data_IF_516748892139
#
_entry.id   IF_516748892139
#
_cell.length_a   1.000
_cell.length_b   1.000
_cell.length_c   1.000
_cell.angle_alpha   90.00
_cell.angle_beta   90.00
_cell.angle_gamma   90.00
#
_symmetry.space_group_name_H-M   'P 1'
#
loop_
_entity.id
_entity.type
_entity.pdbx_description
1 polymer ?
#
# COMPACT_ATOMS: atom_id res chain seq x y z
N UNK A 1 -18.26 10.16 10.40
CA UNK A 1 -17.00 8.93 9.42
C UNK A 1 -16.71 9.25 8.48
N UNK A 2 -15.82 9.79 8.20
CA UNK A 2 -14.39 9.25 7.88
C UNK A 2 -13.49 10.26 8.71
N UNK A 3 -12.52 10.77 9.58
CA UNK A 3 -11.41 11.14 10.07
C UNK A 3 -9.66 10.27 9.19
N UNK A 4 -9.86 9.81 8.11
CA UNK A 4 -8.60 9.63 7.46
C UNK A 4 -8.41 10.40 6.22
N UNK A 5 -7.12 11.17 6.34
CA UNK A 5 -6.43 12.43 4.98
C UNK A 5 -6.59 11.54 3.93
N UNK A 6 -6.15 10.53 4.07
CA UNK A 6 -5.25 9.69 3.01
C UNK A 6 -5.23 8.44 2.95
N UNK A 7 -5.57 7.99 1.77
CA UNK A 7 -4.90 5.96 1.78
C UNK A 7 -3.43 5.76 1.72
N UNK A 8 -3.08 4.92 2.47
CA UNK A 8 -1.95 4.69 2.32
C UNK A 8 -2.16 3.09 1.89
N UNK A 9 -1.30 2.24 0.64
CA UNK A 9 -1.24 1.12 0.44
C UNK A 9 0.02 0.64 -0.44
N UNK A 10 0.56 -0.57 -1.06
CA UNK A 10 1.21 -1.14 -1.68
C UNK A 10 0.61 -1.66 -3.27
N UNK A 11 0.91 -0.69 -4.21
CA UNK A 11 0.08 -1.01 -5.67
C UNK A 11 -1.25 -0.93 -5.53
N UNK A 12 -1.72 -0.40 -4.54
CA UNK A 12 -3.14 -0.07 -4.33
C UNK A 12 -3.73 0.58 -5.40
N UNK A 13 -3.01 2.12 -6.23
CA UNK A 13 -3.68 2.88 -7.11
C UNK A 13 -3.91 1.90 -8.60
N UNK A 14 -2.92 0.71 -8.69
CA UNK A 14 -3.04 -0.48 -9.80
C UNK A 14 -3.83 -1.58 -9.28
N UNK A 15 -4.40 -1.75 -8.34
CA UNK A 15 -5.12 -2.96 -8.11
C UNK A 15 -6.10 -2.84 -6.92
N UNK A 16 -6.08 -2.67 -6.18
CA UNK A 16 -7.13 -2.36 -4.88
C UNK A 16 -8.24 -0.97 -5.38
N UNK A 17 -7.55 -0.19 -5.54
CA UNK A 17 -8.46 1.03 -5.99
C UNK A 17 -9.69 0.67 -7.34
N UNK A 18 -9.17 0.42 -8.54
CA UNK A 18 -9.72 0.16 -9.33
C UNK A 18 -10.58 -1.21 -8.82
N UNK A 19 -9.96 -2.45 -8.28
CA UNK A 19 -11.29 -3.42 -7.67
C UNK A 19 -12.22 -2.80 -7.58
N UNK A 20 -12.10 -2.09 -5.90
CA UNK A 20 -12.88 -1.97 -4.90
C UNK A 20 -14.30 -0.50 -5.48
N UNK A 21 -13.47 0.17 -6.23
CA UNK A 21 -14.83 1.41 -6.90
C UNK A 21 -15.68 0.78 -8.02
N UNK A 22 -15.36 -0.67 -8.19
CA UNK A 22 -16.92 -0.96 -8.52
C UNK A 22 -17.87 -1.79 -7.59
N UNK A 23 -17.54 -1.52 -6.67
CA UNK A 23 -18.10 -1.97 -5.16
C UNK A 23 -18.46 -0.83 -4.09
N UNK A 24 -17.77 0.40 -4.60
CA UNK A 24 -17.97 1.65 -3.91
C UNK A 24 -18.78 2.96 -4.99
N UNK A 25 -19.73 3.29 -4.24
CA UNK A 25 -20.39 4.57 -4.62
C UNK A 25 -20.14 5.41 -5.18
N UNK A 26 -18.64 5.95 -4.30
CA UNK A 26 -17.84 7.30 -4.78
C UNK A 26 -17.20 7.24 -5.99
N UNK A 27 -15.80 7.74 -5.94
CA UNK A 27 -14.40 7.48 -6.46
C UNK A 27 -13.42 7.45 -5.57
N UNK A 28 -12.82 6.09 -5.02
CA UNK A 28 -11.49 6.31 -4.17
C UNK A 28 -10.52 7.18 -4.90
N UNK A 29 -10.31 6.89 -6.67
CA UNK A 29 -9.14 7.16 -7.19
C UNK A 29 -8.84 9.16 -6.68
N UNK A 30 -10.07 9.82 -6.17
CA UNK A 30 -10.31 11.14 -6.03
C UNK A 30 -9.45 11.46 -3.90
N UNK A 31 -9.56 10.24 -3.18
CA UNK A 31 -8.82 10.36 -2.23
C UNK A 31 -7.50 10.86 -2.11
N UNK A 32 -6.93 11.11 -1.38
CA UNK A 32 -5.09 11.54 -1.20
C UNK A 32 -4.72 10.11 -0.96
N UNK A 33 -3.55 9.72 -2.04
CA UNK A 33 -3.05 8.31 -1.64
C UNK A 33 -1.53 8.10 -1.85
N UNK A 34 -1.23 7.52 -0.57
CA UNK A 34 0.44 6.90 -0.78
C UNK A 34 0.41 5.39 -1.49
N UNK A 35 0.58 5.35 -2.51
CA UNK A 35 1.14 4.03 -3.12
C UNK A 35 2.73 3.70 -2.81
N UNK A 36 2.82 3.08 -1.93
CA UNK A 36 4.23 2.72 -1.65
C UNK A 36 5.10 2.15 -2.95
N UNK A 37 4.95 1.12 -3.17
CA UNK A 37 5.48 0.75 -4.62
C UNK A 37 5.90 2.05 -5.79
N UNK A 38 4.86 3.05 -5.67
CA UNK A 38 5.14 3.59 -6.85
C UNK A 38 6.48 4.85 -6.53
N UNK A 39 6.60 4.61 -5.41
CA UNK A 39 7.62 5.66 -4.55
C UNK A 39 8.50 5.27 -4.56
N UNK A 40 9.10 3.92 -4.27
CA UNK A 40 9.97 2.98 -4.64
C UNK A 40 10.49 3.25 -6.15
N UNK A 41 9.37 2.94 -7.09
CA UNK A 41 9.36 2.77 -8.37
C UNK A 41 10.39 4.43 -8.79
N UNK A 42 10.09 5.59 -7.73
CA UNK A 42 10.45 6.47 -8.22
C UNK A 42 11.34 7.35 -7.47
N UNK A 43 12.17 6.44 -6.37
CA UNK A 43 13.21 6.40 -5.87
C UNK A 43 14.12 5.41 -7.04
N UNK A 44 14.38 4.19 -7.02
CA UNK A 44 15.03 3.30 -7.39
C UNK A 44 14.83 3.02 -8.77
N UNK A 45 13.76 3.15 -9.78
CA UNK A 45 13.71 3.42 -11.15
C UNK A 45 13.16 2.02 -11.36
N UNK A 46 12.99 1.13 -10.20
CA UNK A 46 12.63 -0.73 -10.66
C UNK A 46 11.04 -0.45 -9.06
N UNK A 47 10.31 -1.96 -9.93
CA UNK A 47 9.43 -2.42 -8.62
C UNK A 47 9.85 -3.54 -7.71
N UNK A 48 9.78 -3.17 -6.77
CA UNK A 48 10.29 -4.24 -5.37
C UNK A 48 9.14 -5.27 -4.67
N UNK A 49 9.02 -5.90 -4.55
CA UNK A 49 7.98 -6.77 -3.52
C UNK A 49 7.88 -6.00 -2.29
N UNK A 50 6.60 -5.93 -2.05
CA UNK A 50 6.70 -6.01 -0.38
C UNK A 50 7.65 -6.81 0.64
N UNK A 51 7.57 -7.69 0.63
CA UNK A 51 8.10 -8.62 1.40
C UNK A 51 9.80 -8.18 1.06
N UNK A 52 10.58 -8.04 -0.10
CA UNK A 52 11.63 -7.62 0.21
C UNK A 52 12.20 -6.23 1.05
N UNK A 53 11.27 -5.63 0.28
CA UNK A 53 11.58 -3.82 0.78
C UNK A 53 11.22 -4.52 2.46
N UNK A 54 10.49 -4.86 2.99
CA UNK A 54 9.97 -5.18 4.63
C UNK A 54 11.48 -6.10 4.97
N UNK A 55 11.95 -7.21 4.79
CA UNK A 55 12.81 -8.20 4.72
C UNK A 55 14.24 -7.21 4.86
N UNK A 56 14.29 -5.80 3.95
CA UNK A 56 15.71 -5.45 3.98
C UNK A 56 15.51 -3.74 5.31
N UNK A 57 14.05 -3.74 5.47
CA UNK A 57 14.13 -2.36 6.05
C UNK A 57 13.64 -2.81 7.90
N UNK A 58 12.98 -3.92 7.89
CA UNK A 58 12.43 -4.28 9.25
C UNK A 58 12.94 -5.67 9.64
N UNK A 59 13.55 -4.87 11.67
CA UNK A 59 15.07 -6.23 11.69
C UNK A 59 13.96 -7.52 12.39
N UNK A 60 12.51 -7.37 12.39
CA UNK A 60 11.41 -9.02 12.03
C UNK A 60 10.58 -9.30 11.47
N UNK A 61 10.92 -9.02 10.19
CA UNK A 61 10.00 -9.89 9.12
C UNK A 61 10.80 -10.55 8.58
N UNK A 62 10.25 -11.68 8.31
CA UNK A 62 11.04 -12.99 7.62
C UNK A 62 9.95 -13.44 7.05
N UNK A 63 10.33 -13.55 5.75
CA UNK A 63 8.71 -13.80 4.64
C UNK A 63 7.58 -13.49 4.96
N UNK A 64 7.10 -12.61 4.22
CA UNK A 64 5.69 -12.75 4.33
C UNK A 64 5.14 -13.23 2.80
N UNK A 65 4.34 -14.40 3.19
CA UNK A 65 3.91 -15.42 2.51
C UNK A 65 3.31 -15.11 0.84
N UNK A 66 3.71 -16.40 0.10
CA UNK A 66 3.24 -15.94 -1.46
C UNK A 66 1.66 -15.61 -2.15
N UNK A 67 1.38 -14.63 -2.75
CA UNK A 67 0.27 -14.06 -2.98
C UNK A 67 -0.76 -15.77 -3.66
N UNK A 68 0.45 -16.52 -4.72
CA UNK A 68 -0.33 -17.57 -5.47
C UNK A 68 -1.25 -18.30 -3.81
N UNK A 69 -0.39 -18.56 -2.55
CA UNK A 69 -0.89 -18.98 -1.75
C UNK A 69 -2.71 -19.16 -1.35
N UNK A 70 -2.89 -17.72 -1.50
CA UNK A 70 -4.03 -16.71 -1.05
C UNK A 70 -5.47 -17.51 -2.05
N UNK A 71 -4.96 -17.89 -3.27
CA UNK A 71 -5.83 -18.01 -4.01
C UNK A 71 -5.54 -19.89 -4.07
N UNK A 72 -4.85 -20.43 -3.17
CA UNK A 72 -4.80 -22.14 -3.03
C UNK A 72 -5.96 -22.24 -1.75
N UNK A 73 -6.15 -21.42 -0.98
CA UNK A 73 -6.67 -21.05 0.19
C UNK A 73 -7.96 -21.06 0.07
N UNK A 74 -8.23 -19.90 -0.84
CA UNK A 74 -9.73 -19.39 -1.33
C UNK A 74 -10.77 -20.84 -2.48
N UNK A 75 -9.81 -21.74 -2.93
CA UNK A 75 -10.13 -22.60 -3.53
C UNK A 75 -10.17 -23.92 -2.06
N UNK A 76 -9.42 -24.14 -1.28
CA UNK A 76 -9.74 -24.86 -0.36
C UNK A 76 -10.65 -24.71 0.76
N UNK A 77 -11.71 -23.32 0.58
CA UNK A 77 -11.97 -22.80 1.62
C UNK A 77 -11.80 -22.57 3.40
N UNK A 78 -10.31 -22.11 3.36
CA UNK A 78 -9.32 -21.86 4.29
C UNK A 78 -9.84 -20.44 4.39
N UNK A 79 -10.93 -20.23 4.56
CA UNK A 79 -11.04 -18.59 4.47
C UNK A 79 -9.93 -17.43 5.72
N UNK A 80 -9.84 -18.21 6.77
CA UNK A 80 -9.18 -17.87 8.13
C UNK A 80 -7.40 -17.36 7.70
N UNK A 81 -6.65 -18.04 7.20
CA UNK A 81 -5.66 -18.29 6.66
C UNK A 81 -5.45 -16.91 5.47
N UNK A 82 -6.56 -16.84 4.59
CA UNK A 82 -6.72 -15.68 3.95
C UNK A 82 -6.68 -14.24 4.77
N UNK A 83 -7.52 -14.50 5.82
CA UNK A 83 -7.99 -13.07 6.55
C UNK A 83 -6.65 -13.05 7.27
N UNK A 84 -6.11 -13.73 7.92
CA UNK A 84 -4.16 -13.70 8.85
C UNK A 84 -3.29 -13.14 7.81
N UNK A 85 -3.46 -13.55 6.61
CA UNK A 85 -2.43 -13.04 5.19
C UNK A 85 -2.91 -11.48 5.20
N UNK A 86 -3.92 -10.88 4.89
CA UNK A 86 -4.33 -9.79 4.31
C UNK A 86 -4.15 -8.80 5.53
N UNK A 87 -4.58 -9.19 6.79
CA UNK A 87 -3.96 -9.04 8.20
C UNK A 87 -2.23 -8.56 8.23
N UNK A 88 -1.68 -9.39 7.83
CA UNK A 88 -0.16 -9.31 7.92
C UNK A 88 0.24 -8.17 7.28
N UNK A 89 -0.12 -8.34 5.45
CA UNK A 89 0.05 -7.07 4.60
C UNK A 89 0.24 -6.07 4.48
N UNK A 90 -1.62 -5.44 5.32
CA UNK A 90 -1.86 -4.54 6.38
C UNK A 90 -0.88 -3.87 7.31
N UNK A 91 -0.76 -5.03 8.49
CA UNK A 91 0.41 -4.69 9.22
C UNK A 91 1.85 -4.42 8.59
N UNK A 92 2.66 -4.93 7.93
CA UNK A 92 3.41 -4.97 6.92
C UNK A 92 4.12 -3.59 6.37
N UNK A 93 2.54 -3.08 5.56
CA UNK A 93 2.38 -1.79 4.93
C UNK A 93 2.81 -0.95 5.81
N UNK A 94 1.72 -0.60 7.11
CA UNK A 94 1.83 0.18 7.87
C UNK A 94 3.26 0.07 8.28
N UNK A 95 4.14 -0.90 8.60
CA UNK A 95 5.34 -0.86 9.64
C UNK A 95 6.30 0.04 8.24
N UNK A 96 6.20 -0.18 7.26
CA UNK A 96 7.00 0.27 6.38
C UNK A 96 6.81 1.89 5.51
N UNK A 97 5.66 2.04 6.36
CA UNK A 97 5.02 3.30 6.49
C UNK A 97 5.54 4.38 7.43
N UNK A 98 5.84 3.67 8.59
CA UNK A 98 6.31 4.44 9.74
C UNK A 98 7.61 4.52 9.67
N UNK A 99 8.55 3.38 9.32
CA UNK A 99 9.61 3.53 8.97
C UNK A 99 10.26 4.50 8.33
N UNK A 100 9.75 5.07 7.28
CA UNK A 100 9.76 5.62 6.14
C UNK A 100 9.58 6.99 6.11
N UNK A 101 8.72 7.47 6.71
CA UNK A 101 8.36 8.43 7.74
C UNK A 101 8.98 9.01 8.38
N UNK A 102 9.49 8.57 9.46
CA UNK A 102 10.42 8.38 10.38
C UNK A 102 11.98 8.46 9.94
N UNK A 103 12.31 8.23 9.00
CA UNK A 103 13.74 8.28 8.51
C UNK A 103 13.86 8.64 7.26
N UNK A 104 12.50 8.87 6.47
CA UNK A 104 13.10 9.53 5.01
C UNK A 104 13.84 8.33 4.35
N UNK A 105 13.58 7.17 4.60
CA UNK A 105 14.43 6.00 3.85
C UNK A 105 14.12 4.98 3.83
N UNK A 106 14.28 3.73 2.99
CA UNK A 106 13.87 2.07 2.80
C UNK A 106 15.62 1.83 2.95
N UNK A 107 15.51 0.22 2.96
CA UNK A 107 16.20 -0.43 2.87
C UNK A 107 16.12 -1.40 1.05
N UNK A 108 17.00 -2.02 0.77
CA UNK A 108 16.64 -3.86 -0.42
C UNK A 108 17.70 -3.98 -0.85
N UNK A 109 17.45 -4.72 -1.04
CA UNK A 109 18.96 -5.99 -1.58
C UNK A 109 19.37 -5.66 -2.52
N UNK A 110 20.76 -5.33 -3.07
CA UNK A 110 20.56 -5.40 -4.53
C UNK A 110 21.07 -6.71 -5.18
N UNK A 111 21.36 -7.01 -6.33
CA UNK A 111 22.17 -8.23 -6.96
C UNK A 111 22.81 -9.01 -6.32
N UNK A 112 23.57 -8.70 -5.67
CA UNK A 112 24.77 -9.25 -5.36
C UNK A 112 24.57 -9.34 -3.92
N UNK A 113 23.71 -9.22 -3.00
CA UNK A 113 23.16 -9.34 -1.66
C UNK A 113 23.43 -8.39 -0.95
N UNK A 114 23.90 -7.54 -0.99
CA UNK A 114 23.92 -6.31 0.10
C UNK A 114 22.78 -5.51 0.50
N UNK A 115 22.23 -4.73 1.44
CA UNK A 115 21.43 -4.11 1.63
C UNK A 115 22.08 -2.72 1.57
N UNK A 116 21.38 -2.06 0.78
CA UNK A 116 21.26 -0.41 0.11
C UNK A 116 19.97 0.20 1.05
N UNK A 117 20.34 1.57 1.50
CA UNK A 117 19.35 2.36 1.67
C UNK A 117 19.05 3.05 0.39
N UNK A 118 18.03 3.69 0.39
CA UNK A 118 17.50 4.65 -0.69
C UNK A 118 16.46 5.54 -0.01
N UNK A 119 16.19 7.10 -0.85
CA UNK A 119 15.24 7.87 -0.36
C UNK A 119 13.83 7.75 -0.60
N UNK A 120 12.85 7.93 0.00
CA UNK A 120 11.68 8.18 0.02
C UNK A 120 10.88 9.46 0.38
N UNK A 121 10.20 9.46 -0.13
CA UNK A 121 9.10 10.92 0.19
C UNK A 121 7.38 10.36 0.84
N UNK A 122 7.67 10.20 1.96
CA UNK A 122 6.13 10.07 2.40
C UNK A 122 4.82 10.91 2.85
N UNK A 123 5.57 12.17 2.85
CA UNK A 123 4.73 13.35 3.44
C UNK A 123 3.57 13.35 2.21
N UNK A 124 2.74 13.93 3.41
CA UNK A 124 1.65 14.70 2.41
C UNK A 124 2.05 15.79 0.90
N UNK A 125 1.48 15.61 0.08
CA UNK A 125 1.66 16.76 -0.65
C UNK A 125 0.79 18.01 -0.08
N UNK A 126 1.64 19.59 -0.12
CA UNK A 126 0.86 20.15 0.43
C UNK A 126 -0.23 20.87 -0.55
N UNK A 127 -0.23 20.70 -1.73
CA UNK A 127 -1.69 20.57 -2.53
C UNK A 127 -1.94 19.36 -2.99
N UNK A 128 -2.85 18.80 -2.43
CA UNK A 128 -3.20 17.11 -3.62
C UNK A 128 -3.78 17.54 -4.57
N UNK A 129 -2.89 17.54 -5.59
CA UNK A 129 -3.62 18.20 -7.28
C UNK A 129 -4.76 16.53 -7.34
N UNK A 130 -5.65 17.31 -7.43
CA UNK A 130 -7.03 15.76 -7.45
C UNK A 130 -6.87 15.82 -8.68
N UNK A 131 -6.63 14.74 -9.09
CA UNK A 131 -6.66 13.98 -10.76
C UNK A 131 -8.10 14.41 -10.87
N UNK A 132 -8.21 15.55 -12.20
CA UNK A 132 -9.15 16.28 -12.74
C UNK A 132 -9.76 17.45 -11.54
N UNK A 133 -9.04 18.64 -11.65
CA UNK A 133 -9.83 20.27 -11.83
C UNK A 133 -11.27 20.03 -11.04
N UNK A 134 -11.69 19.64 -10.31
CA UNK A 134 -13.27 19.41 -9.54
C UNK A 134 -13.26 19.33 -8.35
N UNK A 135 -13.59 20.63 -7.65
CA UNK A 135 -13.34 21.44 -6.11
C UNK A 135 -14.99 19.87 -5.42
N UNK A 136 -14.37 19.18 -4.75
CA UNK A 136 -14.81 18.32 -3.68
C UNK A 136 -16.70 19.37 -3.22
N UNK A 137 -17.47 18.56 -4.00
CA UNK A 137 -18.59 18.70 -3.16
C UNK A 137 -19.04 17.91 -2.19
N UNK A 138 -18.98 18.42 -0.55
CA UNK A 138 -19.01 17.42 0.30
C UNK A 138 -20.42 17.50 0.15
N UNK A 139 -20.83 15.63 0.06
CA UNK A 139 -21.76 15.27 0.75
C UNK A 139 -22.56 14.04 -0.36
N UNK A 140 -21.43 13.06 -0.34
CA UNK A 140 -21.54 11.85 -0.45
C UNK A 140 -21.52 10.79 0.64
N UNK A 141 -22.39 9.96 0.32
CA UNK A 141 -22.85 9.26 1.90
C UNK A 141 -22.10 7.82 0.82
N UNK A 142 -20.49 7.35 1.67
CA UNK A 142 -19.82 6.28 1.52
C UNK A 142 -19.86 5.20 1.97
N UNK A 143 -21.02 4.79 2.45
CA UNK A 143 -21.31 3.55 3.34
C UNK A 143 -21.62 2.18 2.08
N UNK A 144 -20.61 1.11 2.03
CA UNK A 144 -20.64 0.51 1.31
C UNK A 144 -21.75 -0.57 1.64
N UNK A 145 -22.49 -1.12 0.52
CA UNK A 145 -23.88 -1.64 0.82
C UNK A 145 -23.51 -3.06 1.11
N UNK A 146 -23.76 -2.94 2.69
CA UNK A 146 -23.41 -4.78 3.62
C UNK A 146 -25.21 -4.29 4.51
#
# INVERSE_FOLDING_TARGET
>A
MEKADRIIGFNSEHFDIPVLNNYYLGDLSQLPHLDIMKEVKNSLGIRLKLSTIAEATLDNVTKSADGLQAIRWWKEGKIDEIKKYCEQDVRVTKEIYDFGINNNQLFYKNLVGEILPFAVNFKPSENPTMANGVTANKNINFTLPF
#
